data_IF_873190771600
#
_entry.id   IF_873190771600
#
_cell.length_a   1.000
_cell.length_b   1.000
_cell.length_c   1.000
_cell.angle_alpha   90.00
_cell.angle_beta   90.00
_cell.angle_gamma   90.00
#
_symmetry.space_group_name_H-M   'P 1'
#
loop_
_entity.id
_entity.type
_entity.pdbx_description
1 polymer ?
#
# COMPACT_ATOMS: atom_id res chain seq x y z
N UNK A 1 4.98 -0.47 12.60
CA UNK A 1 5.19 -1.69 11.36
C UNK A 1 5.43 -1.08 10.31
N UNK A 2 6.48 -1.69 9.44
CA UNK A 2 6.58 -1.07 8.05
C UNK A 2 5.95 -1.44 7.02
N UNK A 3 5.69 -0.62 6.15
CA UNK A 3 4.81 -1.14 5.05
C UNK A 3 5.35 -2.54 4.43
N UNK A 4 6.57 -2.74 4.14
CA UNK A 4 7.07 -3.93 3.94
C UNK A 4 6.46 -5.19 4.37
N UNK A 5 6.42 -4.75 5.39
CA UNK A 5 6.10 -5.91 6.84
C UNK A 5 4.36 -5.73 6.63
N UNK A 6 3.65 -4.93 6.82
CA UNK A 6 2.16 -5.12 6.26
C UNK A 6 1.79 -6.00 5.21
N UNK A 7 2.18 -5.34 4.00
CA UNK A 7 2.08 -6.08 2.90
C UNK A 7 2.35 -7.74 2.86
N UNK A 8 3.20 -8.44 3.40
CA UNK A 8 2.92 -9.33 3.84
C UNK A 8 1.89 -10.55 3.89
N UNK A 9 1.02 -9.52 4.45
CA UNK A 9 -0.51 -9.86 5.08
C UNK A 9 -1.67 -9.81 4.42
N UNK A 10 -0.95 -8.67 3.12
CA UNK A 10 -2.31 -8.28 2.89
C UNK A 10 -2.48 -9.34 1.32
N UNK A 11 -3.53 -9.56 1.80
CA UNK A 11 -4.51 -11.00 0.78
C UNK A 11 -4.29 -10.77 -1.06
N UNK A 12 -4.04 -11.27 -1.73
CA UNK A 12 -3.57 -11.43 -3.20
C UNK A 12 -5.48 -10.90 -3.76
N UNK A 13 -5.29 -10.26 -4.60
CA UNK A 13 -6.23 -9.54 -4.93
C UNK A 13 -6.67 -8.65 -4.48
N UNK A 14 -6.38 -8.13 -3.02
CA UNK A 14 -6.50 -6.93 -2.41
C UNK A 14 -6.29 -5.40 -3.42
N UNK A 15 -6.60 -4.66 -3.64
CA UNK A 15 -6.16 -3.48 -4.00
C UNK A 15 -6.15 -2.31 -2.62
N UNK A 16 -5.17 -1.86 -3.09
CA UNK A 16 -4.33 -0.93 -1.98
C UNK A 16 -4.30 0.53 -2.53
N UNK A 17 -4.82 1.31 -1.80
CA UNK A 17 -4.39 2.55 -2.07
C UNK A 17 -3.29 3.39 -0.85
N UNK A 18 -2.39 4.00 -1.53
CA UNK A 18 -1.02 4.26 -0.61
C UNK A 18 -0.89 5.53 -0.28
N UNK A 19 -0.94 6.46 0.36
CA UNK A 19 -1.07 7.70 0.78
C UNK A 19 -0.29 8.03 1.74
N UNK A 20 0.29 9.99 1.95
CA UNK A 20 1.01 10.35 2.96
C UNK A 20 0.11 10.40 3.80
N UNK A 21 0.80 10.44 5.02
CA UNK A 21 0.35 10.62 6.36
C UNK A 21 0.21 12.33 6.52
N UNK A 22 -0.67 12.83 6.61
CA UNK A 22 -0.84 13.92 7.47
C UNK A 22 -1.69 14.82 5.92
N UNK A 23 -1.02 14.74 4.53
CA UNK A 23 -1.80 15.74 3.49
C UNK A 23 -2.85 14.61 3.35
N UNK A 24 -2.69 13.47 3.05
CA UNK A 24 -3.51 12.64 2.48
C UNK A 24 -3.27 12.58 1.21
N UNK A 25 -2.06 12.86 0.59
CA UNK A 25 -1.39 12.86 -1.21
C UNK A 25 -1.66 11.71 -1.19
N UNK A 26 -2.15 11.18 -2.19
CA UNK A 26 -2.27 9.58 -3.04
C UNK A 26 -1.25 9.43 -3.19
N UNK A 27 -0.07 8.41 -3.15
CA UNK A 27 1.04 8.18 -3.51
C UNK A 27 0.95 7.26 -4.74
N UNK A 28 0.38 6.23 -4.67
CA UNK A 28 -0.35 5.05 -5.58
C UNK A 28 -1.55 4.17 -5.23
N UNK A 29 -1.75 3.09 -6.06
CA UNK A 29 -2.83 2.61 -6.09
C UNK A 29 -2.48 1.04 -6.47
N UNK A 30 -2.35 0.28 -6.43
CA UNK A 30 -1.86 -0.91 -6.63
C UNK A 30 -2.46 -2.62 -6.19
N UNK A 31 -2.75 -3.20 -6.76
CA UNK A 31 -3.27 -4.87 -6.36
C UNK A 31 -2.70 -5.47 -5.93
N UNK A 32 -2.74 -5.75 -4.76
CA UNK A 32 -1.86 -6.88 -4.15
C UNK A 32 -2.09 -8.21 -5.07
N UNK A 33 -0.30 -9.07 -5.63
CA UNK A 33 -0.31 -10.09 -5.94
C UNK A 33 0.47 -10.80 -5.76
N UNK A 34 0.94 -12.17 -6.19
CA UNK A 34 2.16 -13.15 -5.73
C UNK A 34 3.12 -12.43 -6.90
N UNK A 35 2.72 -11.41 -8.34
CA UNK A 35 3.46 -11.45 -9.33
C UNK A 35 3.87 -10.03 -8.95
N UNK A 36 3.65 -9.18 -7.96
CA UNK A 36 3.28 -7.33 -7.52
C UNK A 36 5.14 -7.06 -8.09
N UNK A 37 6.04 -7.63 -7.73
CA UNK A 37 7.30 -7.55 -7.66
C UNK A 37 7.92 -7.63 -8.98
N UNK A 38 7.42 -7.91 -9.96
CA UNK A 38 7.08 -7.86 -11.66
C UNK A 38 6.32 -6.79 -12.14
N UNK A 39 5.34 -6.03 -11.91
CA UNK A 39 4.77 -5.53 -12.43
C UNK A 39 5.16 -4.09 -12.30
N UNK A 40 4.53 -3.13 -13.17
CA UNK A 40 5.50 -1.50 -13.50
C UNK A 40 4.92 -1.00 -12.00
N UNK A 41 3.64 -1.22 -10.93
CA UNK A 41 3.51 -0.78 -9.86
C UNK A 41 4.19 -0.58 -9.12
N UNK A 42 4.92 -1.83 -8.79
CA UNK A 42 5.63 -2.19 -7.76
C UNK A 42 6.81 -1.06 -7.65
N UNK A 43 7.59 -0.29 -8.71
CA UNK A 43 8.09 0.82 -9.11
C UNK A 43 7.80 2.11 -8.23
N UNK A 44 6.81 2.14 -8.02
CA UNK A 44 5.96 3.17 -7.26
C UNK A 44 5.82 2.72 -5.86
N UNK A 45 5.62 1.74 -5.17
CA UNK A 45 5.88 0.88 -3.83
C UNK A 45 7.23 0.68 -3.52
N UNK A 46 8.21 0.08 -4.32
CA UNK A 46 9.38 -0.05 -3.82
C UNK A 46 9.99 0.50 -3.13
N UNK A 47 10.25 2.05 -3.17
CA UNK A 47 10.83 3.03 -2.56
C UNK A 47 10.28 3.16 -1.09
N UNK A 48 9.36 2.88 -1.10
CA UNK A 48 8.13 3.39 0.47
C UNK A 48 8.21 2.25 1.53
N UNK A 49 8.63 0.91 0.80
CA UNK A 49 8.56 -0.38 2.21
C UNK A 49 8.99 -0.45 3.25
N UNK A 50 10.23 0.75 3.59
CA UNK A 50 11.00 0.68 5.06
C UNK A 50 10.54 1.90 5.35
N UNK A 51 9.14 2.43 5.13
CA UNK A 51 8.49 3.34 5.83
C UNK A 51 7.29 3.16 7.04
N UNK A 52 6.87 3.45 7.72
CA UNK A 52 6.21 3.59 8.75
C UNK A 52 4.78 3.61 8.68
N UNK A 53 4.13 2.50 9.13
CA UNK A 53 2.42 2.60 8.39
C UNK A 53 1.93 3.51 9.76
N UNK A 54 1.10 4.46 9.81
CA UNK A 54 0.34 5.38 10.70
C UNK A 54 -0.81 4.91 10.84
N UNK A 55 -1.44 4.37 9.47
CA UNK A 55 -3.03 4.22 9.64
C UNK A 55 -3.64 3.18 8.65
N UNK A 56 -4.10 2.15 9.03
CA UNK A 56 -5.11 1.59 7.80
C UNK A 56 -6.49 1.83 7.91
N UNK A 57 -7.11 1.46 7.22
CA UNK A 57 -8.65 1.40 6.92
C UNK A 57 -9.18 0.78 5.40
N UNK A 58 -10.63 0.95 5.51
CA UNK A 58 -11.18 0.55 4.24
C UNK A 58 -12.13 1.69 3.12
N UNK A 59 -11.98 1.92 1.95
CA UNK A 59 -12.47 3.00 1.23
C UNK A 59 -14.16 1.97 0.79
N UNK A 60 -15.04 3.16 0.73
CA UNK A 60 -16.42 2.24 0.29
C UNK A 60 -16.69 1.60 -0.97
N UNK A 61 -15.14 1.67 -1.75
CA UNK A 61 -14.87 0.41 -2.48
C UNK A 61 -13.98 -1.18 -2.01
N UNK A 62 -13.94 -1.05 -0.80
CA UNK A 62 -13.54 -2.25 -0.32
C UNK A 62 -12.07 -2.25 -0.92
N UNK A 63 -11.51 -1.12 -0.77
CA UNK A 63 -9.79 -0.93 -1.06
C UNK A 63 -9.73 -0.47 0.32
N UNK A 64 -8.17 -1.07 0.17
CA UNK A 64 -7.26 -1.17 1.33
C UNK A 64 -6.56 0.18 1.75
N UNK A 65 -6.87 1.33 2.37
CA UNK A 65 -6.47 2.44 2.41
C UNK A 65 -5.11 2.14 3.48
N UNK A 66 -4.10 3.06 3.49
CA UNK A 66 -2.94 2.84 4.66
C UNK A 66 -2.29 4.09 3.73
N UNK A 67 -1.86 4.82 5.19
CA UNK A 67 -1.29 6.02 5.44
C UNK A 67 0.23 5.50 5.74
N UNK A 68 1.62 6.48 5.46
CA UNK A 68 2.42 6.08 5.75
C UNK A 68 2.91 6.82 6.38
N UNK A 69 4.38 7.35 6.97
CA UNK A 69 4.76 9.01 7.35
C UNK A 69 5.93 8.70 6.44
#
# INVERSE_FOLDING_TARGET
MKLGQLLMYVEYGRTVVLVEHGTEEQICIFTQSEELEYTKEYEKVEPHLEREVMNISTTPASYLYIEIL
#
